data_IF_924553648722
#
_entry.id   IF_924553648722
#
_cell.length_a   1.000
_cell.length_b   1.000
_cell.length_c   1.000
_cell.angle_alpha   90.00
_cell.angle_beta   90.00
_cell.angle_gamma   90.00
#
_symmetry.space_group_name_H-M   'P 1'
#
loop_
_entity.id
_entity.type
_entity.pdbx_description
1 polymer ?
#
# COMPACT_ATOMS: atom_id res chain seq x y z
N UNK A 1 -53.48 -2.01 -56.87
CA UNK A 1 -53.09 -1.82 -55.29
C UNK A 1 -54.24 -1.66 -54.24
N UNK A 2 -54.99 -2.54 -53.93
CA UNK A 2 -56.10 -2.27 -53.16
C UNK A 2 -56.00 -1.91 -51.55
N UNK A 3 -57.05 -1.10 -51.46
CA UNK A 3 -57.31 -0.16 -50.38
C UNK A 3 -56.37 -0.93 -48.68
N UNK A 4 -57.00 -2.17 -48.99
CA UNK A 4 -56.77 -3.51 -47.71
C UNK A 4 -55.59 -3.50 -47.73
N UNK A 5 -54.51 -4.15 -48.82
CA UNK A 5 -53.22 -3.98 -48.76
C UNK A 5 -52.44 -3.13 -48.36
N UNK A 6 -52.95 -1.54 -48.50
CA UNK A 6 -52.15 -0.46 -48.03
C UNK A 6 -51.98 -0.31 -46.55
N UNK A 7 -53.60 -0.42 -46.01
CA UNK A 7 -54.02 -0.52 -44.69
C UNK A 7 -53.04 -1.53 -43.71
N UNK A 8 -53.34 -2.67 -44.05
CA UNK A 8 -52.34 -3.54 -43.58
C UNK A 8 -51.32 -2.72 -43.29
N UNK A 9 -50.20 -2.41 -44.21
CA UNK A 9 -48.93 -1.90 -44.29
C UNK A 9 -48.39 -0.99 -43.48
N UNK A 10 -49.87 0.37 -43.39
CA UNK A 10 -49.70 1.32 -42.56
C UNK A 10 -49.77 1.27 -41.02
N UNK A 11 -50.89 0.32 -40.90
CA UNK A 11 -51.29 0.31 -39.41
C UNK A 11 -50.38 -0.56 -38.47
N UNK A 12 -49.61 -1.56 -38.90
CA UNK A 12 -48.55 -2.00 -38.19
C UNK A 12 -47.30 -0.96 -38.06
N UNK A 13 -46.87 0.13 -38.44
CA UNK A 13 -46.11 1.26 -37.69
C UNK A 13 -46.45 1.80 -37.13
N UNK A 14 -47.61 2.59 -37.18
CA UNK A 14 -48.80 3.69 -36.46
C UNK A 14 -48.97 2.73 -35.34
N UNK A 15 -49.33 1.24 -34.98
CA UNK A 15 -49.40 0.81 -33.99
C UNK A 15 -48.25 0.72 -32.86
N UNK A 16 -46.89 0.69 -34.12
CA UNK A 16 -45.14 0.62 -32.55
C UNK A 16 -45.44 1.76 -32.62
N UNK A 17 -45.34 2.78 -33.35
CA UNK A 17 -45.35 4.03 -32.79
C UNK A 17 -45.81 4.61 -31.35
N UNK A 18 -47.39 4.25 -31.55
CA UNK A 18 -48.39 4.84 -30.46
C UNK A 18 -47.65 3.80 -28.80
N UNK A 19 -47.40 2.39 -29.31
CA UNK A 19 -46.77 1.37 -28.44
C UNK A 19 -45.40 1.59 -27.99
N UNK A 20 -44.45 2.68 -28.69
CA UNK A 20 -43.53 2.82 -28.34
C UNK A 20 -43.61 4.28 -27.61
N UNK A 21 -44.81 5.04 -27.70
CA UNK A 21 -44.91 6.41 -27.01
C UNK A 21 -45.38 5.43 -25.49
N UNK A 22 -46.27 4.98 -25.39
CA UNK A 22 -46.61 4.22 -23.83
C UNK A 22 -45.69 3.63 -23.70
N UNK A 23 -44.83 2.55 -24.03
CA UNK A 23 -43.37 2.34 -22.93
C UNK A 23 -42.58 3.35 -22.56
N UNK A 24 -42.31 4.25 -24.17
CA UNK A 24 -41.29 5.23 -23.12
C UNK A 24 -41.67 5.97 -22.29
N UNK A 25 -43.22 6.15 -22.02
CA UNK A 25 -44.18 7.14 -20.83
C UNK A 25 -43.84 6.50 -19.45
N UNK A 26 -44.40 5.15 -19.66
CA UNK A 26 -44.65 3.94 -18.67
C UNK A 26 -43.01 3.63 -18.14
N UNK A 27 -41.88 3.84 -18.94
CA UNK A 27 -40.60 3.93 -18.35
C UNK A 27 -39.74 5.10 -17.39
N UNK A 28 -40.04 6.10 -18.34
CA UNK A 28 -40.19 7.11 -18.18
C UNK A 28 -40.85 7.86 -16.00
N UNK A 29 -42.32 7.49 -16.24
CA UNK A 29 -42.81 7.54 -15.20
C UNK A 29 -42.53 6.66 -13.81
N UNK A 30 -41.82 5.33 -13.91
CA UNK A 30 -41.20 4.13 -13.52
C UNK A 30 -40.15 4.52 -13.27
N UNK A 31 -39.05 5.24 -14.03
CA UNK A 31 -37.69 5.40 -13.95
C UNK A 31 -36.92 5.69 -11.98
N UNK A 32 -37.60 5.82 -11.14
CA UNK A 32 -37.36 6.58 -9.67
C UNK A 32 -37.37 4.68 -9.29
N UNK A 33 -38.45 4.03 -9.60
CA UNK A 33 -38.72 2.84 -9.19
C UNK A 33 -37.68 1.92 -9.79
N UNK A 34 -37.13 2.06 -10.92
CA UNK A 34 -36.85 0.86 -11.36
C UNK A 34 -34.77 1.17 -11.13
N UNK A 35 -34.74 1.93 -10.79
CA UNK A 35 -33.31 2.90 -10.79
C UNK A 35 -33.24 2.40 -9.02
N UNK A 36 -34.14 2.40 -8.41
CA UNK A 36 -34.06 1.68 -6.96
C UNK A 36 -34.16 0.50 -6.84
N UNK A 37 -35.03 -0.37 -7.82
CA UNK A 37 -34.87 -2.16 -8.04
C UNK A 37 -33.74 -2.73 -8.26
N UNK A 38 -32.71 -1.51 -8.66
CA UNK A 38 -31.26 -2.02 -9.28
C UNK A 38 -30.30 -1.64 -8.29
N UNK A 39 -30.69 -0.89 -7.38
CA UNK A 39 -29.42 -0.56 -6.12
C UNK A 39 -29.03 0.34 -6.54
N UNK A 40 -28.96 1.59 -7.85
CA UNK A 40 -28.45 2.44 -8.57
C UNK A 40 -28.80 3.77 -8.04
N UNK A 41 -29.65 3.94 -7.25
CA UNK A 41 -30.33 5.36 -6.64
C UNK A 41 -29.15 5.91 -5.73
N UNK A 42 -28.51 4.93 -5.05
CA UNK A 42 -27.10 5.82 -4.39
C UNK A 42 -26.22 6.22 -4.95
N UNK A 43 -25.75 5.80 -6.09
CA UNK A 43 -25.09 6.17 -7.22
C UNK A 43 -25.39 7.38 -7.96
N UNK A 44 -26.92 7.51 -8.23
CA UNK A 44 -27.34 8.54 -9.35
C UNK A 44 -27.30 9.96 -8.00
N UNK A 45 -27.80 9.36 -6.55
CA UNK A 45 -27.42 10.65 -5.65
C UNK A 45 -26.10 10.74 -5.68
N UNK A 46 -25.75 10.30 -5.44
CA UNK A 46 -23.92 10.69 -5.15
C UNK A 46 -23.48 11.75 -6.08
N UNK A 47 -23.80 11.68 -7.57
CA UNK A 47 -23.09 12.31 -8.53
C UNK A 47 -24.47 12.37 -9.56
N UNK A 48 -25.06 13.73 -9.66
CA UNK A 48 -26.39 14.59 -10.52
C UNK A 48 -26.06 14.02 -12.34
N UNK A 49 -24.69 14.01 -12.87
CA UNK A 49 -24.53 13.81 -14.28
C UNK A 49 -24.66 12.04 -14.19
N UNK A 50 -24.16 11.32 -13.81
CA UNK A 50 -24.21 9.76 -13.85
C UNK A 50 -25.94 9.45 -13.87
N UNK A 51 -26.73 10.07 -12.77
CA UNK A 51 -28.51 9.84 -12.58
C UNK A 51 -28.98 10.28 -14.18
N UNK A 52 -28.67 11.56 -14.50
CA UNK A 52 -29.23 11.99 -16.16
C UNK A 52 -28.92 11.10 -16.56
N UNK A 53 -27.21 10.32 -16.53
CA UNK A 53 -26.89 9.71 -17.89
C UNK A 53 -27.78 8.27 -17.83
N UNK A 54 -27.84 7.40 -16.46
CA UNK A 54 -29.24 6.84 -16.19
C UNK A 54 -30.33 6.67 -16.68
N UNK A 55 -30.80 8.09 -16.02
CA UNK A 55 -32.33 8.41 -16.79
C UNK A 55 -32.51 8.53 -18.49
N UNK A 56 -31.50 9.28 -18.97
CA UNK A 56 -31.28 9.23 -20.96
C UNK A 56 -31.29 7.29 -21.34
N UNK A 57 -30.37 6.89 -20.72
CA UNK A 57 -30.00 5.34 -21.69
C UNK A 57 -31.77 4.68 -21.18
N UNK A 58 -32.41 4.70 -19.85
CA UNK A 58 -33.29 4.26 -19.71
C UNK A 58 -34.46 4.60 -20.60
N UNK A 59 -34.32 5.79 -21.50
CA UNK A 59 -35.68 6.40 -22.16
C UNK A 59 -34.81 5.79 -23.84
N UNK A 60 -33.80 5.61 -24.24
CA UNK A 60 -33.38 5.47 -25.54
C UNK A 60 -33.11 3.66 -25.38
N UNK A 61 -33.31 3.07 -24.33
CA UNK A 61 -33.62 1.63 -24.24
C UNK A 61 -34.84 1.38 -24.92
N UNK A 62 -35.80 1.48 -24.85
CA UNK A 62 -36.92 1.22 -25.99
C UNK A 62 -36.76 1.36 -27.13
N UNK A 63 -36.66 2.71 -27.34
CA UNK A 63 -36.39 3.25 -28.48
C UNK A 63 -35.37 2.20 -29.44
N UNK A 64 -33.79 1.47 -29.19
CA UNK A 64 -33.48 0.58 -28.79
C UNK A 64 -33.49 -0.63 -29.51
N UNK A 65 -34.85 -1.04 -28.80
CA UNK A 65 -35.00 -2.43 -28.85
C UNK A 65 -36.24 -2.49 -30.01
N UNK A 66 -37.36 -1.16 -30.23
CA UNK A 66 -38.28 -1.15 -31.05
C UNK A 66 -37.11 -1.35 -32.55
N UNK A 67 -35.97 -0.52 -32.69
CA UNK A 67 -35.10 -0.12 -33.89
C UNK A 67 -34.19 -2.11 -33.94
N UNK A 68 -33.95 -2.59 -33.12
CA UNK A 68 -33.87 -4.00 -33.32
C UNK A 68 -34.71 -5.12 -33.76
N UNK A 69 -36.00 -5.08 -33.19
CA UNK A 69 -37.06 -5.92 -33.40
C UNK A 69 -37.52 -5.37 -35.05
N UNK A 70 -37.39 -4.55 -35.42
CA UNK A 70 -38.06 -3.82 -37.09
C UNK A 70 -36.46 -4.58 -37.79
N UNK A 71 -35.17 -4.21 -37.30
CA UNK A 71 -34.30 -4.70 -38.40
C UNK A 71 -34.35 -6.40 -38.20
N UNK A 72 -34.54 -7.05 -37.41
CA UNK A 72 -34.76 -9.00 -37.15
C UNK A 72 -36.03 -8.68 -37.87
N UNK A 73 -36.76 -8.50 -37.72
CA UNK A 73 -38.12 -8.54 -38.90
C UNK A 73 -37.98 -8.50 -40.10
N UNK A 74 -37.41 -7.23 -40.40
CA UNK A 74 -36.99 -7.04 -41.95
C UNK A 74 -36.36 -7.33 -42.31
N UNK A 75 -35.59 -8.20 -42.00
CA UNK A 75 -34.51 -9.43 -42.29
C UNK A 75 -34.85 -10.66 -42.66
N UNK A 76 -36.09 -10.71 -41.66
CA UNK A 76 -37.01 -12.83 -42.30
C UNK A 76 -37.96 -12.08 -43.20
N UNK A 77 -38.63 -10.63 -43.25
CA UNK A 77 -39.45 -10.41 -44.18
C UNK A 77 -38.84 -10.75 -45.51
N UNK A 78 -37.79 -9.89 -45.57
CA UNK A 78 -36.69 -9.64 -46.89
C UNK A 78 -36.28 -11.13 -47.52
N UNK A 79 -35.59 -11.86 -46.50
CA UNK A 79 -34.89 -13.28 -46.72
C UNK A 79 -36.05 -14.07 -47.07
N UNK A 80 -37.01 -14.04 -46.20
CA UNK A 80 -38.37 -14.87 -46.88
C UNK A 80 -39.21 -14.92 -48.22
N UNK A 81 -39.28 -13.41 -49.08
CA UNK A 81 -40.45 -12.93 -49.88
C UNK A 81 -39.46 -13.96 -51.09
N UNK A 82 -38.08 -14.49 -51.12
CA UNK A 82 -38.00 -15.10 -52.53
C UNK A 82 -36.87 -13.78 -53.31
N UNK A 83 -36.34 -14.68 -54.21
CA UNK A 83 -35.64 -13.32 -55.36
C UNK A 83 -36.78 -12.68 -56.21
N UNK A 84 -36.52 -11.44 -56.56
CA UNK A 84 -37.11 -10.79 -57.67
C UNK A 84 -36.94 -11.56 -58.86
N UNK A 85 -37.90 -12.16 -59.62
CA UNK A 85 -38.71 -12.73 -61.07
C UNK A 85 -37.75 -11.85 -61.94
N UNK A 86 -37.86 -10.59 -61.61
CA UNK A 86 -37.98 -9.10 -62.33
C UNK A 86 -36.50 -8.89 -62.37
N UNK A 87 -35.62 -8.92 -64.03
CA UNK A 87 -34.40 -8.06 -64.40
C UNK A 87 -33.39 -8.31 -63.66
N UNK A 88 -32.19 -7.71 -63.93
CA UNK A 88 -30.76 -7.79 -63.14
C UNK A 88 -30.65 -6.50 -62.13
N UNK A 89 -31.86 -5.58 -62.25
CA UNK A 89 -31.42 -4.27 -61.41
C UNK A 89 -32.28 -4.54 -60.11
N UNK A 90 -33.16 -5.42 -60.21
CA UNK A 90 -34.40 -5.16 -59.04
C UNK A 90 -33.05 -6.51 -57.57
N UNK A 91 -32.48 -7.41 -58.40
CA UNK A 91 -31.87 -8.68 -57.84
C UNK A 91 -30.62 -7.71 -57.09
N UNK A 92 -30.15 -6.45 -57.72
CA UNK A 92 -29.28 -5.92 -57.07
C UNK A 92 -29.51 -5.14 -55.68
N UNK A 93 -30.73 -4.29 -55.77
CA UNK A 93 -31.39 -3.85 -54.52
C UNK A 93 -31.57 -4.67 -53.61
N UNK A 94 -32.12 -5.53 -53.73
CA UNK A 94 -32.64 -6.63 -53.33
C UNK A 94 -31.00 -7.37 -52.17
N UNK A 95 -30.35 -7.39 -52.72
CA UNK A 95 -28.75 -8.16 -52.47
C UNK A 95 -28.40 -6.45 -51.09
N UNK A 96 -28.55 -5.35 -51.87
CA UNK A 96 -28.02 -4.17 -51.16
C UNK A 96 -29.02 -4.06 -49.56
N UNK A 97 -30.58 -4.31 -49.76
CA UNK A 97 -30.79 -4.54 -48.76
C UNK A 97 -30.56 -5.31 -47.69
N UNK A 98 -30.57 -6.74 -48.40
CA UNK A 98 -30.11 -7.26 -46.75
C UNK A 98 -28.61 -7.07 -45.89
N UNK A 99 -28.19 -6.28 -47.53
CA UNK A 99 -26.35 -6.13 -46.63
C UNK A 99 -26.69 -5.19 -45.71
N UNK A 100 -27.29 -3.96 -45.98
CA UNK A 100 -28.20 -2.83 -45.18
C UNK A 100 -28.13 -3.35 -43.83
N UNK A 101 -29.55 -4.00 -44.01
CA UNK A 101 -30.33 -4.47 -42.68
C UNK A 101 -29.26 -5.52 -41.67
N UNK A 102 -28.29 -6.50 -42.57
CA UNK A 102 -27.00 -7.37 -41.74
C UNK A 102 -26.07 -6.42 -41.01
N UNK A 103 -25.56 -4.90 -41.73
CA UNK A 103 -24.82 -3.97 -40.78
C UNK A 103 -25.71 -3.53 -39.72
N UNK A 104 -26.83 -3.00 -39.97
CA UNK A 104 -27.78 -2.37 -38.86
C UNK A 104 -27.46 -3.36 -37.93
N UNK A 105 -28.00 -4.47 -38.22
CA UNK A 105 -28.16 -5.59 -36.63
C UNK A 105 -26.64 -5.99 -36.40
N UNK A 106 -25.71 -5.77 -36.85
CA UNK A 106 -24.39 -6.14 -36.92
C UNK A 106 -24.26 -4.93 -35.36
N UNK A 107 -24.19 -3.45 -36.04
CA UNK A 107 -23.98 -1.87 -35.24
C UNK A 107 -25.00 -2.06 -33.75
N UNK A 108 -26.55 -2.25 -34.32
CA UNK A 108 -27.20 -2.43 -32.83
C UNK A 108 -26.84 -3.38 -31.86
N UNK A 109 -26.38 -4.62 -31.91
CA UNK A 109 -25.73 -5.46 -31.02
C UNK A 109 -24.68 -4.53 -30.46
N UNK A 110 -23.50 -4.82 -31.25
CA UNK A 110 -22.33 -4.25 -31.12
C UNK A 110 -22.33 -3.29 -30.08
N UNK A 111 -23.52 -2.02 -30.21
CA UNK A 111 -23.29 -0.65 -29.73
C UNK A 111 -23.44 -0.98 -27.61
N UNK A 112 -24.61 -1.84 -27.09
CA UNK A 112 -24.83 -2.03 -25.61
C UNK A 112 -23.26 -2.94 -25.47
N UNK A 113 -22.59 -3.99 -26.07
CA UNK A 113 -21.69 -4.43 -25.91
C UNK A 113 -20.43 -3.56 -25.87
N UNK A 114 -20.11 -2.71 -26.78
CA UNK A 114 -19.28 -2.08 -26.19
C UNK A 114 -19.10 -1.18 -25.06
N UNK A 115 -20.33 -0.46 -24.77
CA UNK A 115 -20.28 0.63 -23.48
C UNK A 115 -20.46 -0.04 -22.89
N UNK A 116 -20.78 -1.61 -22.26
CA UNK A 116 -20.73 -2.55 -21.29
C UNK A 116 -19.32 -2.75 -20.99
N UNK A 117 -18.31 -3.00 -22.45
CA UNK A 117 -17.07 -3.76 -22.08
C UNK A 117 -16.06 -1.89 -21.43
N UNK A 118 -16.44 -1.17 -22.08
CA UNK A 118 -15.85 0.25 -21.53
C UNK A 118 -16.11 0.53 -20.17
N UNK A 119 -17.22 0.30 -19.99
CA UNK A 119 -17.84 0.78 -18.28
C UNK A 119 -16.73 -0.24 -17.74
N UNK A 120 -16.87 -1.62 -17.60
CA UNK A 120 -16.39 -2.56 -16.90
C UNK A 120 -14.74 -2.20 -17.07
N UNK A 121 -14.18 -2.12 -17.92
CA UNK A 121 -12.53 -1.71 -18.28
C UNK A 121 -12.67 -0.20 -17.36
N UNK A 122 -13.40 0.61 -17.54
CA UNK A 122 -12.92 1.58 -16.69
C UNK A 122 -13.21 1.28 -14.94
N UNK A 123 -14.28 0.68 -14.76
CA UNK A 123 -14.43 0.13 -13.58
C UNK A 123 -13.14 -0.63 -12.55
N UNK A 124 -12.64 -1.26 -13.62
CA UNK A 124 -11.42 -2.18 -13.78
C UNK A 124 -9.94 -1.56 -12.95
N UNK A 125 -9.22 -0.10 -14.29
CA UNK A 125 -8.38 0.47 -13.91
C UNK A 125 -8.55 1.16 -12.66
N UNK A 126 -9.50 1.57 -12.41
CA UNK A 126 -9.86 2.21 -11.54
C UNK A 126 -9.68 1.33 -9.74
N UNK A 127 -9.97 0.53 -9.84
CA UNK A 127 -10.11 -0.71 -8.56
C UNK A 127 -8.56 -0.80 -8.47
N UNK A 128 -7.82 -1.20 -10.11
CA UNK A 128 -6.53 -1.44 -10.19
C UNK A 128 -5.36 -0.71 -9.26
N UNK A 129 -5.91 0.69 -9.59
CA UNK A 129 -5.48 2.00 -9.46
C UNK A 129 -5.42 2.25 -7.91
N UNK A 130 -6.67 2.00 -7.02
CA UNK A 130 -6.91 2.34 -5.43
C UNK A 130 -6.14 0.72 -5.05
N UNK A 131 -6.60 0.02 -5.82
CA UNK A 131 -5.30 -2.09 -4.73
C UNK A 131 -4.28 -1.16 -4.90
N UNK A 132 -3.11 -0.43 -6.76
CA UNK A 132 -1.89 -0.48 -6.25
C UNK A 132 -1.55 0.50 -5.28
N UNK A 133 -2.38 1.20 -4.82
CA UNK A 133 -2.05 2.91 -3.84
C UNK A 133 -2.34 2.15 -2.43
N UNK A 134 -2.99 1.27 -2.39
CA UNK A 134 -2.52 0.22 -1.26
C UNK A 134 -2.02 -0.39 -0.79
N UNK A 135 -1.28 -1.27 -2.05
CA UNK A 135 -0.14 -1.79 -2.11
C UNK A 135 1.04 -0.78 -1.41
N UNK A 136 1.34 -0.04 -2.12
CA UNK A 136 2.05 0.76 -1.99
C UNK A 136 1.99 1.55 -0.65
N UNK A 137 1.06 1.55 -0.11
CA UNK A 137 1.25 1.95 1.38
C UNK A 137 1.37 1.17 2.35
N UNK A 138 1.07 -0.43 1.88
CA UNK A 138 1.39 -1.65 2.95
C UNK A 138 2.77 -1.83 2.93
N UNK A 139 3.46 -1.50 1.96
CA UNK A 139 4.78 -1.78 1.40
C UNK A 139 5.45 -0.50 2.15
N UNK A 140 4.69 0.50 2.18
CA UNK A 140 5.84 1.45 3.18
C UNK A 140 5.68 1.53 4.75
N UNK A 141 4.35 0.96 5.04
CA UNK A 141 4.45 0.66 6.27
C UNK A 141 4.92 -0.54 7.09
N UNK A 142 5.18 -1.59 6.30
CA UNK A 142 6.18 -2.56 6.06
C UNK A 142 7.43 -2.48 6.40
N UNK A 143 8.42 -1.72 5.50
CA UNK A 143 9.48 -0.99 5.62
C UNK A 143 9.71 -0.19 6.76
N UNK A 144 8.80 0.51 7.17
CA UNK A 144 8.73 0.74 8.75
C UNK A 144 8.89 0.14 9.75
N UNK A 145 7.95 -0.55 9.95
CA UNK A 145 7.74 -2.01 10.82
C UNK A 145 9.12 -2.73 11.02
N UNK A 146 9.55 -3.37 9.49
CA UNK A 146 10.73 -3.59 9.20
C UNK A 146 12.11 -3.36 10.32
N UNK A 147 12.64 -2.05 9.90
CA UNK A 147 13.13 -0.76 10.30
C UNK A 147 12.70 -1.08 12.40
N UNK A 148 11.95 -1.19 12.47
CA UNK A 148 11.74 -0.57 14.06
C UNK A 148 12.10 -2.15 15.06
N UNK A 149 11.66 -3.32 14.21
CA UNK A 149 11.98 -4.47 14.67
C UNK A 149 13.34 -4.70 14.83
N UNK A 150 14.34 -4.69 13.17
CA UNK A 150 15.75 -4.38 13.35
C UNK A 150 16.77 -3.49 14.47
N UNK A 151 15.77 -2.60 15.06
CA UNK A 151 16.58 -0.88 16.01
C UNK A 151 16.12 -1.59 17.21
N UNK A 152 15.58 -3.34 17.61
CA UNK A 152 15.91 -4.10 18.72
C UNK A 152 16.63 -4.98 18.74
N UNK A 153 17.13 -4.84 17.88
CA UNK A 153 18.44 -6.53 17.17
C UNK A 153 19.29 -6.48 18.49
N UNK A 154 19.54 -7.71 19.07
CA UNK A 154 20.74 -8.14 19.64
C UNK A 154 21.20 -9.09 19.41
N UNK A 155 22.75 -9.33 19.94
CA UNK A 155 23.32 -10.29 19.14
C UNK A 155 23.96 -11.26 20.71
N UNK A 156 24.18 -12.41 20.06
CA UNK A 156 24.87 -12.96 21.69
C UNK A 156 26.35 -13.36 20.71
N UNK A 157 27.39 -13.01 22.05
CA UNK A 157 28.63 -12.98 21.81
C UNK A 157 28.96 -14.20 22.36
N UNK A 158 29.65 -15.34 22.27
CA UNK A 158 29.98 -16.54 22.99
C UNK A 158 31.90 -16.56 23.24
N UNK A 159 31.85 -16.20 24.25
CA UNK A 159 33.44 -15.62 24.90
C UNK A 159 33.89 -17.21 25.37
N UNK A 160 35.30 -16.97 24.91
CA UNK A 160 35.90 -17.94 25.79
C UNK A 160 37.39 -17.45 26.75
N UNK A 161 37.35 -17.99 27.58
CA UNK A 161 38.72 -17.91 28.57
C UNK A 161 39.13 -19.39 28.93
N UNK A 162 40.10 -19.34 28.61
CA UNK A 162 41.21 -20.41 29.76
C UNK A 162 41.41 -20.11 31.08
N UNK A 163 41.16 -21.29 31.60
CA UNK A 163 41.05 -21.67 32.97
C UNK A 163 42.36 -21.97 33.00
N UNK A 164 43.51 -21.66 33.12
CA UNK A 164 44.87 -22.51 33.94
C UNK A 164 44.60 -23.17 35.21
N UNK A 165 44.89 -24.47 35.46
CA UNK A 165 44.74 -25.37 36.46
C UNK A 165 45.93 -25.11 37.23
N UNK A 166 45.64 -24.89 38.77
CA UNK A 166 46.86 -24.54 39.13
C UNK A 166 47.49 -25.88 39.94
N UNK A 167 48.84 -25.97 40.19
CA UNK A 167 49.72 -27.54 40.81
C UNK A 167 49.38 -27.10 42.70
N UNK A 168 48.80 -28.13 43.08
CA UNK A 168 48.66 -28.66 44.43
C UNK A 168 49.64 -28.49 45.37
N UNK A 169 49.99 -28.66 46.22
CA UNK A 169 51.00 -29.52 47.54
C UNK A 169 50.19 -30.27 47.83
N UNK A 170 50.89 -31.16 49.20
CA UNK A 170 50.44 -32.06 49.29
C UNK A 170 49.30 -32.33 50.29
N UNK A 171 48.63 -30.95 50.99
CA UNK A 171 48.12 -30.12 51.69
C UNK A 171 46.72 -29.37 50.92
N UNK A 172 46.93 -29.98 49.79
CA UNK A 172 45.58 -28.97 48.80
C UNK A 172 46.04 -27.25 48.91
N UNK A 173 46.76 -26.55 49.57
CA UNK A 173 47.19 -25.82 48.95
C UNK A 173 48.05 -25.61 47.95
N UNK A 174 47.35 -24.24 46.52
CA UNK A 174 47.73 -23.77 45.52
C UNK A 174 49.62 -23.61 45.99
N UNK A 175 50.90 -23.94 44.53
CA UNK A 175 51.85 -23.89 44.54
C UNK A 175 52.30 -22.24 44.26
N UNK A 176 53.06 -21.43 45.11
CA UNK A 176 53.63 -20.40 44.50
C UNK A 176 54.32 -20.51 44.05
N UNK A 177 55.26 -19.76 43.18
CA UNK A 177 56.83 -19.13 43.23
C UNK A 177 57.04 -18.37 44.37
N UNK A 178 58.36 -17.84 43.88
CA UNK A 178 59.40 -16.75 44.58
C UNK A 178 58.84 -15.80 45.05
N UNK A 179 57.94 -14.97 44.22
CA UNK A 179 56.94 -13.97 43.88
C UNK A 179 55.84 -13.70 44.34
N UNK A 180 55.26 -14.94 45.09
CA UNK A 180 53.62 -15.30 45.50
C UNK A 180 52.44 -15.25 44.33
N UNK A 181 53.25 -15.77 42.97
CA UNK A 181 52.07 -15.74 42.29
C UNK A 181 51.71 -17.32 41.49
N UNK A 182 50.67 -18.06 41.81
CA UNK A 182 50.00 -19.31 41.71
C UNK A 182 51.00 -19.94 40.34
N UNK A 183 51.40 -21.17 40.55
CA UNK A 183 52.35 -22.07 39.60
C UNK A 183 51.22 -22.79 38.95
N UNK A 184 51.34 -22.94 37.51
CA UNK A 184 50.11 -23.49 37.06
C UNK A 184 50.27 -24.71 36.59
N UNK A 185 49.88 -25.78 36.72
CA UNK A 185 50.06 -27.15 36.12
C UNK A 185 50.38 -27.53 34.57
N UNK A 186 51.20 -28.47 34.62
CA UNK A 186 51.96 -28.34 33.11
C UNK A 186 52.02 -29.82 32.30
N UNK A 187 51.28 -30.20 31.45
CA UNK A 187 51.66 -31.77 30.89
C UNK A 187 53.29 -31.99 30.72
N UNK A 188 53.24 -33.72 30.58
CA UNK A 188 54.14 -34.09 30.38
C UNK A 188 55.38 -34.14 29.13
N UNK A 189 54.39 -33.22 28.55
CA UNK A 189 55.23 -31.96 27.16
C UNK A 189 55.55 -31.07 27.27
N UNK A 190 55.21 -30.48 28.47
CA UNK A 190 55.39 -28.76 28.96
C UNK A 190 54.17 -27.89 28.35
N UNK A 191 53.16 -28.48 28.10
CA UNK A 191 51.74 -27.58 27.92
C UNK A 191 51.18 -27.31 28.88
N UNK A 192 50.20 -26.24 28.83
CA UNK A 192 49.82 -25.44 30.28
C UNK A 192 48.33 -26.45 29.74
N UNK A 193 47.82 -26.94 31.23
CA UNK A 193 46.62 -27.88 31.84
C UNK A 193 45.61 -26.36 32.12
N UNK A 194 44.21 -26.45 31.67
CA UNK A 194 43.42 -25.53 31.95
C UNK A 194 42.14 -25.83 31.10
N UNK A 195 41.40 -25.92 31.58
CA UNK A 195 39.73 -25.71 31.09
C UNK A 195 39.51 -24.59 30.78
N UNK A 196 39.16 -24.38 28.94
CA UNK A 196 38.07 -23.34 28.17
C UNK A 196 36.56 -23.27 29.12
N UNK A 197 36.36 -22.09 29.70
CA UNK A 197 35.10 -21.76 30.16
C UNK A 197 34.47 -20.81 28.75
N UNK A 198 33.40 -21.04 28.52
CA UNK A 198 32.33 -20.95 27.77
C UNK A 198 31.28 -20.18 28.11
N UNK A 199 30.93 -18.92 27.94
CA UNK A 199 30.01 -17.79 28.28
C UNK A 199 29.07 -17.67 26.97
N UNK A 200 28.02 -16.84 27.18
CA UNK A 200 27.26 -16.29 25.93
C UNK A 200 26.91 -15.38 26.54
N UNK A 201 27.28 -14.02 26.11
CA UNK A 201 26.83 -12.17 26.35
C UNK A 201 25.89 -12.15 25.65
N UNK A 202 24.93 -11.53 25.76
CA UNK A 202 23.66 -11.01 25.13
C UNK A 202 24.09 -9.57 24.79
N UNK A 203 24.28 -8.48 24.06
CA UNK A 203 24.16 -6.80 23.84
C UNK A 203 23.66 -6.95 22.53
N UNK A 204 23.21 -5.44 22.59
CA UNK A 204 22.77 -4.68 21.45
C UNK A 204 23.90 -5.11 20.40
N UNK A 205 22.98 -5.68 18.87
CA UNK A 205 23.74 -5.30 17.57
C UNK A 205 23.59 -4.28 16.93
N UNK A 206 24.76 -3.29 17.33
CA UNK A 206 24.93 -2.14 17.00
C UNK A 206 24.95 -1.63 15.31
N UNK A 207 25.46 -2.92 14.50
CA UNK A 207 25.82 -2.74 13.65
C UNK A 207 24.41 -2.92 12.49
N UNK A 208 23.40 -3.83 13.00
CA UNK A 208 22.07 -3.84 12.42
C UNK A 208 21.05 -2.48 13.17
N UNK A 209 21.41 -1.93 14.24
CA UNK A 209 20.48 -1.28 15.26
C UNK A 209 21.14 0.75 14.08
N UNK A 210 22.47 0.51 13.60
CA UNK A 210 22.96 1.63 12.60
C UNK A 210 22.10 1.70 11.46
N UNK A 211 21.79 0.39 10.59
CA UNK A 211 21.23 0.24 9.62
C UNK A 211 19.63 0.38 9.85
N UNK A 212 19.21 0.56 10.52
CA UNK A 212 17.59 0.19 10.98
C UNK A 212 17.40 1.86 11.16
N UNK A 213 18.11 2.28 11.74
CA UNK A 213 18.56 4.05 11.96
C UNK A 213 18.62 4.56 10.37
N UNK A 214 19.54 4.72 9.85
CA UNK A 214 19.59 4.85 8.28
C UNK A 214 18.65 4.53 7.44
N UNK A 215 17.96 3.26 7.79
CA UNK A 215 16.66 3.11 7.26
C UNK A 215 15.06 3.55 7.31
N UNK A 216 15.41 4.01 8.61
CA UNK A 216 14.17 5.21 9.11
C UNK A 216 14.14 6.43 8.66
N UNK A 217 15.72 6.93 8.97
CA UNK A 217 15.68 8.08 7.94
C UNK A 217 15.31 8.50 6.34
N UNK A 218 15.63 7.51 6.01
CA UNK A 218 15.55 7.26 4.02
C UNK A 218 13.90 7.32 4.27
N UNK A 219 13.16 6.34 5.15
CA UNK A 219 12.07 6.88 5.26
C UNK A 219 10.81 7.73 5.23
N UNK A 220 11.59 8.78 6.37
CA UNK A 220 11.15 10.19 6.69
C UNK A 220 11.80 11.30 5.55
N UNK A 221 13.05 10.90 5.03
CA UNK A 221 12.90 11.48 3.75
C UNK A 221 12.06 11.69 2.29
N UNK A 222 11.63 10.30 2.57
CA UNK A 222 10.85 9.90 1.27
C UNK A 222 9.44 10.21 1.15
N UNK A 223 8.91 10.39 2.49
CA UNK A 223 7.56 9.94 2.84
C UNK A 223 7.09 11.58 4.24
N UNK A 224 6.53 12.90 3.82
CA UNK A 224 6.51 13.74 4.59
C UNK A 224 5.26 13.31 5.72
N UNK A 225 4.09 12.33 5.42
CA UNK A 225 3.48 11.45 6.28
C UNK A 225 3.87 10.85 7.08
N UNK A 226 5.52 10.15 6.71
CA UNK A 226 6.06 9.50 7.37
C UNK A 226 7.18 9.94 8.88
N UNK A 227 7.53 11.46 8.43
CA UNK A 227 8.18 12.11 8.93
C UNK A 227 8.21 11.85 10.22
N UNK A 228 6.98 12.69 10.95
CA UNK A 228 7.03 12.73 12.41
C UNK A 228 7.02 11.38 13.07
N UNK A 229 6.28 10.49 12.81
CA UNK A 229 6.27 8.82 13.36
C UNK A 229 7.89 8.54 13.70
N UNK A 230 8.78 8.70 11.96
CA UNK A 230 10.01 8.42 11.95
C UNK A 230 10.66 9.20 13.77
N UNK A 231 10.74 10.45 13.79
CA UNK A 231 10.94 11.07 14.70
C UNK A 231 10.48 10.72 16.02
N UNK A 232 9.76 10.31 16.29
CA UNK A 232 8.89 9.82 17.78
C UNK A 232 9.62 8.45 17.74
N UNK A 233 9.63 7.75 16.65
CA UNK A 233 10.48 6.74 17.31
C UNK A 233 11.79 7.01 17.41
N UNK A 234 13.10 7.46 17.09
CA UNK A 234 13.86 7.97 17.26
C UNK A 234 14.01 7.95 18.30
N UNK A 235 13.25 9.47 18.77
CA UNK A 235 13.21 9.79 20.21
C UNK A 235 13.05 8.81 21.48
N UNK A 236 12.27 8.15 20.84
CA UNK A 236 11.68 6.93 22.02
C UNK A 236 12.90 6.07 22.45
N UNK A 237 13.35 5.66 20.94
CA UNK A 237 15.01 4.69 21.28
C UNK A 237 15.69 5.18 22.24
N UNK A 238 16.12 6.78 21.64
CA UNK A 238 17.17 7.48 22.27
C UNK A 238 17.00 7.19 24.31
N UNK A 239 15.69 7.89 24.31
CA UNK A 239 15.14 7.31 25.75
C UNK A 239 15.29 6.51 26.63
N UNK A 240 14.52 5.41 25.46
CA UNK A 240 15.18 4.07 26.43
C UNK A 240 16.24 3.27 26.53
N UNK A 241 17.31 3.58 25.60
CA UNK A 241 18.39 3.39 25.22
C UNK A 241 19.92 4.18 26.16
N UNK A 242 19.30 5.47 26.13
CA UNK A 242 20.49 6.39 26.75
C UNK A 242 20.13 6.72 28.13
N UNK A 243 19.28 5.79 28.98
CA UNK A 243 18.56 6.29 30.28
C UNK A 243 20.31 5.94 31.23
N UNK A 244 20.24 6.36 32.33
CA UNK A 244 21.74 5.49 33.07
C UNK A 244 21.33 4.19 33.55
N UNK A 245 21.94 3.27 32.73
CA UNK A 245 22.52 2.15 33.50
C UNK A 245 22.68 2.21 35.35
N UNK A 246 21.71 1.78 36.15
CA UNK A 246 22.11 1.65 37.14
C UNK A 246 23.40 1.18 37.66
N UNK A 247 24.66 2.11 37.86
CA UNK A 247 25.53 1.69 38.23
C UNK A 247 25.80 1.13 39.47
N UNK A 248 26.32 -0.10 39.62
CA UNK A 248 26.49 -0.11 41.45
C UNK A 248 27.42 0.63 42.25
N UNK A 249 27.01 1.08 43.02
CA UNK A 249 27.78 2.25 44.54
C UNK A 249 28.49 1.61 44.72
N UNK A 250 29.75 2.36 44.62
CA UNK A 250 29.94 3.30 45.06
C UNK A 250 30.87 3.46 42.99
N UNK A 251 30.06 4.03 42.23
CA UNK A 251 30.23 4.68 41.10
C UNK A 251 31.21 5.93 40.38
N UNK A 252 32.88 5.86 40.67
CA UNK A 252 33.08 6.91 40.44
C UNK A 252 32.81 8.23 39.56
N UNK A 253 33.10 9.17 39.27
CA UNK A 253 32.27 10.54 38.49
C UNK A 253 33.23 10.30 37.45
N UNK A 254 33.61 9.51 37.12
CA UNK A 254 34.65 9.55 35.91
C UNK A 254 33.73 8.43 35.13
N UNK A 255 33.19 7.06 35.58
CA UNK A 255 32.34 6.42 35.15
C UNK A 255 31.02 7.09 34.39
N UNK A 256 30.85 7.71 35.49
CA UNK A 256 29.38 8.30 34.88
C UNK A 256 28.94 9.11 33.86
N UNK A 257 30.66 9.85 33.43
CA UNK A 257 31.03 10.54 32.15
C UNK A 257 31.49 9.63 31.24
N UNK A 258 30.49 8.92 30.25
CA UNK A 258 30.99 8.22 28.94
C UNK A 258 30.33 8.39 27.84
N UNK A 259 31.14 8.92 26.79
CA UNK A 259 30.27 8.98 25.53
C UNK A 259 29.24 8.12 25.31
N UNK A 260 27.77 8.74 24.70
CA UNK A 260 26.92 7.48 24.38
C UNK A 260 27.40 6.72 23.30
N UNK A 261 26.61 5.50 23.72
CA UNK A 261 26.83 4.77 22.73
C UNK A 261 26.83 5.26 20.90
N UNK A 262 27.68 4.40 20.31
CA UNK A 262 27.18 4.72 18.86
C UNK A 262 26.07 5.18 18.10
N UNK A 263 25.37 4.05 18.36
CA UNK A 263 23.94 3.58 17.93
C UNK A 263 22.75 4.98 18.46
N UNK A 264 23.25 5.60 19.55
CA UNK A 264 22.65 6.46 20.15
C UNK A 264 23.38 8.12 19.72
N UNK A 265 24.81 8.00 19.22
CA UNK A 265 25.01 8.97 18.66
C UNK A 265 24.76 9.57 17.42
N UNK A 266 24.67 7.89 16.76
CA UNK A 266 24.41 8.13 15.21
C UNK A 266 22.26 9.25 15.40
N UNK A 267 21.76 8.17 15.90
CA UNK A 267 19.90 8.82 16.24
C UNK A 267 20.37 10.02 16.62
N UNK A 268 21.39 10.73 17.56
CA UNK A 268 21.02 11.99 17.57
C UNK A 268 21.75 12.59 16.10
N UNK A 269 22.55 12.49 15.46
CA UNK A 269 23.09 12.60 14.17
C UNK A 269 21.96 13.30 13.36
N UNK A 270 21.20 11.58 13.17
CA UNK A 270 19.66 11.69 12.01
C UNK A 270 18.84 12.81 12.52
N UNK A 271 18.70 13.02 13.88
CA UNK A 271 18.06 14.15 14.22
C UNK A 271 18.44 15.66 13.95
N UNK A 272 19.54 15.68 14.27
CA UNK A 272 20.20 17.01 13.90
C UNK A 272 20.49 17.46 12.51
N UNK A 273 20.30 16.55 11.54
CA UNK A 273 20.67 17.22 9.94
C UNK A 273 19.51 16.93 9.46
N UNK A 274 17.93 16.86 9.94
CA UNK A 274 17.04 17.27 9.30
C UNK A 274 17.12 18.49 8.08
N UNK A 275 16.13 17.80 6.96
CA UNK A 275 16.51 18.91 6.04
C UNK A 275 15.14 20.09 6.45
N UNK A 276 15.34 21.46 6.38
CA UNK A 276 14.81 22.63 6.54
C UNK A 276 13.03 22.59 5.97
N UNK A 277 12.71 21.85 5.11
CA UNK A 277 11.51 21.46 4.53
C UNK A 277 10.48 20.55 5.67
N UNK A 278 11.25 19.72 6.12
CA UNK A 278 11.23 19.08 7.25
C UNK A 278 10.92 19.55 8.37
N UNK A 279 11.50 20.50 8.94
CA UNK A 279 11.50 21.26 9.99
C UNK A 279 10.59 22.04 10.20
N UNK A 280 10.10 22.97 8.91
CA UNK A 280 8.99 23.78 8.66
C UNK A 280 7.74 22.92 8.43
N UNK A 281 7.87 21.56 7.89
CA UNK A 281 6.76 20.97 8.66
C UNK A 281 6.03 20.66 9.98
N UNK A 282 7.28 20.20 10.69
CA UNK A 282 6.96 20.16 12.21
C UNK A 282 6.61 20.96 12.69
N UNK A 283 6.97 22.75 12.22
CA UNK A 283 6.58 23.59 13.18
C UNK A 283 5.34 24.08 11.91
N UNK A 284 4.50 23.68 11.36
CA UNK A 284 3.56 23.93 10.77
C UNK A 284 2.39 22.94 11.30
N UNK A 285 2.57 22.14 12.40
CA UNK A 285 1.41 21.32 12.80
C UNK A 285 1.01 21.99 13.96
N UNK A 286 -0.30 21.48 14.31
CA UNK A 286 -1.31 22.46 15.34
C UNK A 286 -1.27 21.13 16.63
N UNK A 287 -0.63 21.25 17.38
CA UNK A 287 0.03 21.99 18.11
C UNK A 287 1.49 21.68 17.50
N UNK A 288 2.48 22.39 17.39
CA UNK A 288 3.59 22.78 16.79
C UNK A 288 4.55 21.40 17.17
N UNK A 289 5.54 20.61 16.27
CA UNK A 289 5.95 19.67 17.26
C UNK A 289 7.40 19.71 17.37
N UNK A 290 7.61 19.19 18.28
CA UNK A 290 8.58 19.06 18.65
C UNK A 290 9.31 17.58 19.12
N UNK A 291 10.76 17.68 19.46
CA UNK A 291 11.43 16.40 19.57
C UNK A 291 11.54 16.28 20.95
N UNK A 292 11.08 14.95 21.44
CA UNK A 292 10.77 14.81 22.88
C UNK A 292 12.53 13.88 23.27
N UNK A 293 12.97 14.39 23.78
CA UNK A 293 14.11 13.73 24.74
C UNK A 293 14.13 13.49 25.77
N UNK A 294 13.32 13.86 26.91
CA UNK A 294 13.11 14.25 28.09
C UNK A 294 13.44 12.66 28.97
N UNK A 295 14.25 13.18 29.84
CA UNK A 295 15.17 11.52 30.87
C UNK A 295 16.00 11.00 29.81
N UNK A 296 16.66 11.45 28.64
CA UNK A 296 17.95 10.87 28.37
C UNK A 296 18.81 11.37 28.25
N UNK A 297 19.86 10.51 29.43
CA UNK A 297 21.46 11.12 30.04
C UNK A 297 22.65 10.32 28.77
N UNK A 298 22.67 12.07 28.47
CA UNK A 298 23.44 11.91 27.08
C UNK A 298 24.84 12.95 27.55
N UNK A 299 25.69 12.25 28.51
CA UNK A 299 26.91 13.08 28.97
C UNK A 299 27.86 12.89 27.88
N UNK A 300 28.51 13.93 27.50
CA UNK A 300 29.60 13.64 26.05
C UNK A 300 29.23 13.79 24.66
N UNK A 301 27.59 13.62 24.44
CA UNK A 301 27.03 13.63 23.59
C UNK A 301 27.67 14.75 22.10
N UNK A 302 28.46 14.02 21.42
CA UNK A 302 29.04 15.01 19.91
C UNK A 302 27.76 15.78 19.19
N UNK A 303 27.54 16.81 19.30
CA UNK A 303 26.55 17.45 19.03
C UNK A 303 27.17 18.84 17.79
N UNK A 304 28.29 18.55 17.74
CA UNK A 304 29.19 19.16 16.47
C UNK A 304 28.38 19.09 15.53
N UNK A 305 27.47 19.93 14.88
CA UNK A 305 26.82 20.37 13.97
C UNK A 305 25.49 19.39 13.77
N UNK A 306 24.92 19.22 14.77
CA UNK A 306 23.65 18.86 14.91
C UNK A 306 22.74 19.75 15.52
N UNK A 307 21.81 20.48 14.51
CA UNK A 307 20.64 21.25 14.60
C UNK A 307 19.33 20.88 15.10
N UNK A 308 18.95 20.63 16.49
CA UNK A 308 18.14 19.68 17.24
C UNK A 308 16.62 20.49 16.89
N UNK A 309 16.58 21.84 16.77
CA UNK A 309 15.63 22.86 16.75
C UNK A 309 15.16 23.26 18.53
N UNK A 310 13.84 23.58 18.62
CA UNK A 310 13.26 23.25 19.55
C UNK A 310 12.56 21.60 20.36
N UNK A 311 13.62 21.51 21.63
CA UNK A 311 13.57 20.27 21.52
C UNK A 311 12.94 20.19 23.76
N UNK A 312 12.29 19.55 23.54
CA UNK A 312 11.51 18.81 24.89
C UNK A 312 12.78 18.23 25.40
N UNK A 313 13.15 18.51 27.15
CA UNK A 313 14.19 18.02 27.92
C UNK A 313 13.66 17.64 29.29
#
# INVERSE_FOLDING_TARGET
MGLSQILGVLVWPISAIVLAAIILWAVWKARAAILRGLGLHEVAARNPYLGGLFGLALVLAPVWLILLYYAVVSFFVITGAGLPQAGGMARLWHFLTVAAVVLTLALLVAAPLMLARAWIAERRTAAEEAARAAAERAARAERFRTAVVQLGAMKTETHRRFKPVYQRLAGGRIRRDAQGAPVVETDAQGRVIGEWVVWDEVSPNIEQRIGALFALERIAQASEEDHIPVMETICAYIRENAAAEELPEPADAESRCRPPRPDIQMALRILGRRPEARIAHEAAQQPPYRLDLTGAELPMADLARTRLGPVKL
#
